data_IF_967014407231
#
_entry.id   IF_967014407231
#
_cell.length_a   1.000
_cell.length_b   1.000
_cell.length_c   1.000
_cell.angle_alpha   90.00
_cell.angle_beta   90.00
_cell.angle_gamma   90.00
#
_symmetry.space_group_name_H-M   'P 1'
#
loop_
_entity.id
_entity.type
_entity.pdbx_description
1 polymer ?
#
# COMPACT_ATOMS: atom_id res chain seq x y z
N UNK A 1 7.23 -3.42 -1.44
CA UNK A 1 7.88 -2.57 -1.93
C UNK A 1 7.11 -2.21 -3.40
N UNK A 2 6.50 -1.29 -2.99
CA UNK A 2 5.32 -0.81 -4.54
C UNK A 2 6.38 0.71 -4.77
N UNK A 3 5.94 0.85 -6.15
CA UNK A 3 6.90 1.63 -7.26
C UNK A 3 5.78 2.42 -7.84
N UNK A 4 5.53 3.61 -7.76
CA UNK A 4 4.27 4.51 -8.09
C UNK A 4 4.66 5.79 -9.14
N UNK A 5 3.79 6.12 -10.24
CA UNK A 5 4.42 6.76 -11.29
C UNK A 5 4.14 8.35 -10.87
N UNK A 6 4.29 9.21 -11.01
CA UNK A 6 3.82 10.52 -11.05
C UNK A 6 2.41 10.57 -11.55
N UNK A 7 1.54 11.27 -10.19
CA UNK A 7 0.05 11.45 -10.50
C UNK A 7 -0.41 10.30 -9.47
N UNK A 8 0.17 9.70 -9.29
CA UNK A 8 -0.84 8.28 -8.86
C UNK A 8 -1.09 8.87 -7.20
N UNK A 9 -2.44 8.08 -7.50
CA UNK A 9 -3.84 8.47 -6.42
C UNK A 9 -3.97 7.24 -5.79
N UNK A 10 -4.22 6.61 -4.14
CA UNK A 10 -4.44 5.69 -3.82
C UNK A 10 -5.30 6.66 -3.36
N UNK A 11 -7.08 5.92 -3.40
CA UNK A 11 -8.14 6.44 -2.45
C UNK A 11 -8.31 6.35 -1.18
N UNK A 12 -9.28 7.84 -0.24
CA UNK A 12 -9.32 7.66 0.90
C UNK A 12 -9.32 6.64 1.43
N UNK A 13 -8.74 5.99 2.22
CA UNK A 13 -8.33 5.03 3.41
C UNK A 13 -7.94 5.00 4.70
N UNK A 14 -7.72 3.70 5.20
CA UNK A 14 -7.48 3.83 6.50
C UNK A 14 -7.16 1.84 7.06
N UNK A 15 -5.66 2.34 7.64
CA UNK A 15 -5.10 0.87 8.06
C UNK A 15 -5.73 0.34 9.73
N UNK A 16 -6.40 -1.28 9.69
CA UNK A 16 -6.60 -1.74 11.05
C UNK A 16 -5.86 -1.74 12.08
N UNK A 17 -4.52 -2.07 11.77
CA UNK A 17 -3.55 -1.91 12.26
C UNK A 17 -2.41 -1.02 11.96
N UNK A 18 -0.98 -0.74 12.66
CA UNK A 18 0.22 -0.29 12.27
C UNK A 18 0.54 -0.70 10.95
N UNK A 19 0.72 0.84 10.36
CA UNK A 19 1.70 1.02 9.01
C UNK A 19 2.79 1.92 9.02
N UNK A 20 3.75 1.08 8.61
CA UNK A 20 5.23 2.40 8.50
C UNK A 20 5.32 2.15 6.91
N UNK A 21 5.91 3.45 6.42
CA UNK A 21 6.27 3.70 5.51
C UNK A 21 7.80 4.04 5.42
N UNK A 22 8.65 3.24 4.27
CA UNK A 22 9.88 4.32 4.03
C UNK A 22 10.23 4.26 2.44
N UNK A 23 10.82 5.76 2.47
CA UNK A 23 10.35 5.99 1.13
C UNK A 23 11.99 6.24 0.89
N UNK A 24 12.61 5.44 -1.24
CA UNK A 24 13.20 4.99 -1.48
C UNK A 24 13.22 6.64 -2.42
N UNK A 25 12.71 6.89 -2.98
CA UNK A 25 12.74 7.38 -4.14
C UNK A 25 11.37 8.38 -4.45
N UNK A 26 11.69 9.70 -5.38
CA UNK A 26 10.28 10.36 -5.67
C UNK A 26 9.94 11.16 -3.87
N UNK A 27 8.80 11.23 -4.28
CA UNK A 27 7.97 12.24 -3.21
C UNK A 27 6.32 12.32 -2.88
N UNK A 28 6.08 11.73 -1.83
CA UNK A 28 4.58 11.63 -1.95
C UNK A 28 3.78 12.11 -0.68
N UNK A 29 2.75 12.51 -0.61
CA UNK A 29 2.22 13.42 0.52
C UNK A 29 0.45 12.66 0.97
N UNK A 30 0.08 13.17 2.16
CA UNK A 30 -1.46 12.88 2.27
C UNK A 30 -2.08 13.99 1.89
N UNK A 31 -3.17 14.05 1.31
CA UNK A 31 -4.09 14.92 0.80
C UNK A 31 -4.17 16.24 1.84
N UNK A 32 -4.71 15.37 3.63
CA UNK A 32 -5.14 16.34 4.34
C UNK A 32 -3.35 16.69 5.48
N UNK A 33 -2.32 16.62 5.17
CA UNK A 33 -1.25 17.44 5.26
C UNK A 33 -0.11 17.42 3.99
N UNK A 34 -0.56 18.40 2.80
CA UNK A 34 -0.42 18.86 1.90
C UNK A 34 1.11 19.25 2.05
N UNK A 35 1.51 20.03 3.31
CA UNK A 35 2.54 20.57 3.09
C UNK A 35 3.71 19.84 4.17
N UNK A 36 3.52 18.64 4.19
CA UNK A 36 4.40 17.40 4.73
C UNK A 36 5.28 16.34 3.75
N UNK A 37 5.76 16.79 2.46
CA UNK A 37 6.15 15.90 2.05
C UNK A 37 6.92 14.99 2.37
N UNK A 38 6.92 13.45 2.24
CA UNK A 38 7.88 12.30 2.13
C UNK A 38 8.48 12.02 0.79
N UNK A 39 9.97 12.23 1.34
CA UNK A 39 11.01 12.29 0.12
C UNK A 39 12.01 11.19 0.70
N UNK A 40 12.99 10.50 -0.30
CA UNK A 40 14.24 9.71 -0.34
C UNK A 40 14.43 9.80 1.21
N UNK A 41 14.57 9.02 1.55
CA UNK A 41 15.17 9.13 3.30
C UNK A 41 13.96 8.78 4.67
N UNK A 42 12.72 9.16 3.75
CA UNK A 42 11.81 9.34 4.91
C UNK A 42 11.00 8.51 5.87
N UNK A 43 11.09 8.51 6.62
CA UNK A 43 10.62 7.09 7.78
C UNK A 43 8.81 7.89 8.46
N UNK A 44 8.33 6.77 7.77
CA UNK A 44 6.46 7.34 8.61
C UNK A 44 5.81 6.60 9.19
N UNK A 45 5.78 7.06 10.44
CA UNK A 45 4.42 5.61 11.41
C UNK A 45 3.36 6.33 11.12
N UNK A 46 2.52 5.39 10.89
CA UNK A 46 1.01 5.84 10.92
C UNK A 46 0.37 4.78 12.41
N UNK A 47 0.02 5.06 13.36
CA UNK A 47 -1.32 4.11 14.08
C UNK A 47 -2.74 3.73 13.35
N UNK A 48 -2.89 2.57 13.83
CA UNK A 48 -4.02 2.09 12.99
C UNK A 48 -5.44 2.80 13.39
N UNK A 49 -5.83 3.19 12.30
CA UNK A 49 -7.60 3.93 12.28
C UNK A 49 -6.77 5.15 11.41
N UNK A 50 -5.93 5.17 10.92
CA UNK A 50 -5.53 7.03 10.62
C UNK A 50 -6.08 7.15 9.04
N UNK A 51 -7.04 7.67 9.19
CA UNK A 51 -7.54 8.29 7.79
C UNK A 51 -6.95 9.03 6.63
N UNK A 52 -6.50 8.22 5.60
CA UNK A 52 -5.79 9.38 4.91
C UNK A 52 -5.55 8.85 3.38
N UNK A 53 -5.41 10.26 2.36
CA UNK A 53 -5.56 9.96 0.99
C UNK A 53 -4.01 10.18 0.37
N UNK A 54 -3.36 9.42 0.03
CA UNK A 54 -1.76 9.17 -0.70
C UNK A 54 -2.13 9.42 -1.89
N UNK A 55 -1.30 10.77 -2.17
CA UNK A 55 -0.66 10.72 -3.82
C UNK A 55 0.52 11.11 -4.02
N UNK A 56 1.25 10.60 -4.90
CA UNK A 56 2.39 11.57 -5.61
C UNK A 56 2.05 12.62 -6.36
N UNK A 57 3.17 13.64 -6.16
CA UNK A 57 2.62 14.87 -7.46
C UNK A 57 3.18 14.78 -8.84
N UNK A 58 2.07 15.16 -9.68
CA UNK A 58 2.11 15.01 -11.10
C UNK A 58 3.43 15.79 -11.29
N UNK A 59 3.95 16.71 -11.05
CA UNK A 59 5.45 17.25 -11.16
C UNK A 59 6.49 16.46 -10.83
N UNK A 60 6.22 15.40 -9.56
CA UNK A 60 7.60 14.50 -9.71
C UNK A 60 7.95 14.00 -11.21
N UNK A 61 9.60 14.25 -10.54
CA UNK A 61 10.73 13.76 -12.23
C UNK A 61 10.78 12.30 -12.00
N UNK A 62 10.75 11.70 -11.11
CA UNK A 62 11.14 10.07 -11.02
C UNK A 62 9.72 9.33 -10.15
N UNK A 63 9.94 8.02 -10.69
CA UNK A 63 8.74 7.08 -9.67
C UNK A 63 9.06 7.38 -8.29
N UNK A 64 7.89 7.57 -8.02
CA UNK A 64 7.81 6.85 -6.05
C UNK A 64 7.92 5.70 -5.44
N UNK A 65 9.12 4.97 -5.06
CA UNK A 65 9.37 3.89 -4.42
C UNK A 65 9.45 3.75 -2.99
N UNK A 66 8.57 2.83 -2.53
CA UNK A 66 8.41 3.13 -0.71
C UNK A 66 7.86 1.40 -0.70
N UNK A 67 8.86 1.51 0.65
CA UNK A 67 8.75 0.22 1.60
C UNK A 67 7.64 0.50 2.18
N UNK A 68 6.43 -0.13 1.87
CA UNK A 68 5.00 0.06 3.17
C UNK A 68 5.09 -1.63 3.71
N UNK A 69 5.54 -1.57 4.94
CA UNK A 69 5.06 -2.33 6.40
C UNK A 69 3.59 -2.28 6.53
N UNK A 70 2.38 -3.09 6.95
CA UNK A 70 1.14 -2.76 7.40
C UNK A 70 0.96 -4.24 8.25
N UNK A 71 0.23 -3.92 9.15
CA UNK A 71 -0.82 -4.48 10.08
C UNK A 71 -1.75 -4.85 9.95
N UNK A 72 -2.54 -5.73 9.61
CA UNK A 72 -4.23 -6.35 9.52
C UNK A 72 -4.75 -5.75 8.15
N UNK A 73 -5.31 -4.86 7.44
CA UNK A 73 -5.64 -4.86 6.67
C UNK A 73 -5.99 -3.44 6.23
N UNK A 74 -5.86 -2.92 4.93
CA UNK A 74 -6.19 -1.61 4.15
C UNK A 74 -7.62 -1.41 3.96
N UNK A 75 -8.27 -0.55 4.38
CA UNK A 75 -9.97 -0.24 4.40
C UNK A 75 -10.24 0.96 2.89
N UNK A 76 -10.64 0.60 1.90
CA UNK A 76 -10.74 1.74 1.22
C UNK A 76 -12.17 2.29 0.91
N UNK A 77 -12.43 3.39 0.70
CA UNK A 77 -13.52 4.36 0.63
C UNK A 77 -13.74 4.43 -0.65
N UNK A 78 -15.14 5.01 -1.11
CA UNK A 78 -15.61 5.18 -2.28
C UNK A 78 -15.82 7.40 -2.49
N UNK A 79 -16.04 8.24 -2.51
CA UNK A 79 -16.24 9.85 -2.11
C UNK A 79 -17.48 9.50 -1.48
N UNK A 80 -18.01 8.66 -1.62
CA UNK A 80 -20.00 8.26 -1.21
C UNK A 80 -19.35 8.33 0.28
N UNK A 81 -18.87 7.37 0.58
CA UNK A 81 -17.54 6.90 1.98
C UNK A 81 -18.41 5.18 1.97
N UNK A 82 -19.25 4.92 1.02
CA UNK A 82 -19.60 3.37 0.48
C UNK A 82 -17.68 3.04 0.57
N UNK A 83 -17.92 1.18 1.29
CA UNK A 83 -16.79 0.57 0.94
C UNK A 83 -16.54 0.10 -0.32
N UNK A 84 -14.82 0.43 -0.59
CA UNK A 84 -14.65 0.30 -1.91
C UNK A 84 -14.12 -1.33 -1.90
N UNK A 85 -12.85 -1.48 -1.12
CA UNK A 85 -11.85 -2.47 -1.09
C UNK A 85 -11.78 -2.93 0.38
N UNK A 86 -10.87 -3.85 0.32
CA UNK A 86 -10.41 -4.53 1.94
C UNK A 86 -8.63 -5.33 0.91
N UNK A 87 -7.58 -4.89 1.23
CA UNK A 87 -6.62 -5.14 0.83
C UNK A 87 -6.13 -5.87 2.43
N UNK A 88 -6.10 -7.13 2.19
CA UNK A 88 -4.74 -7.88 3.60
C UNK A 88 -3.83 -8.83 2.52
N UNK A 89 -3.05 -9.67 3.80
CA UNK A 89 -1.81 -10.48 3.19
C UNK A 89 -2.61 -11.14 2.33
N UNK A 90 -4.24 -11.94 2.13
CA UNK A 90 -4.35 -12.93 1.94
C UNK A 90 -4.76 -11.87 0.30
N UNK A 91 -5.75 -11.48 0.13
CA UNK A 91 -6.17 -10.66 -0.92
C UNK A 91 -4.98 -10.25 -1.94
N UNK A 92 -4.10 -9.44 -1.18
CA UNK A 92 -2.74 -9.19 -2.06
C UNK A 92 -1.91 -10.82 -2.89
N UNK A 93 -1.72 -11.80 -1.88
CA UNK A 93 -1.05 -13.10 -2.51
C UNK A 93 -2.27 -13.36 -3.62
N UNK A 94 -3.70 -13.57 -3.77
CA UNK A 94 -4.38 -13.75 -4.85
C UNK A 94 -4.48 -12.91 -5.76
N UNK A 95 -3.95 -11.52 -6.07
CA UNK A 95 -4.08 -10.67 -7.25
C UNK A 95 -2.30 -10.65 -7.87
N UNK A 96 -1.54 -11.21 -6.68
CA UNK A 96 -0.14 -11.38 -7.15
C UNK A 96 -0.11 -12.54 -7.99
N UNK A 97 -0.40 -13.63 -7.81
CA UNK A 97 -0.44 -14.89 -8.23
C UNK A 97 -1.43 -15.05 -9.48
N UNK A 98 -2.44 -14.24 -9.46
CA UNK A 98 -3.25 -13.59 -10.16
C UNK A 98 -2.56 -13.22 -11.60
N UNK A 99 -1.39 -12.59 -11.25
CA UNK A 99 -1.16 -10.82 -12.27
C UNK A 99 -0.02 -11.49 -12.50
N UNK A 100 0.77 -12.44 -12.14
CA UNK A 100 2.10 -13.05 -12.29
C UNK A 100 1.64 -14.09 -13.59
N UNK A 101 0.82 -15.07 -13.32
CA UNK A 101 -0.07 -15.84 -13.84
C UNK A 101 -0.13 -15.31 -15.60
N UNK A 102 -0.80 -14.37 -15.47
CA UNK A 102 -1.51 -13.79 -16.67
C UNK A 102 -0.14 -13.47 -17.58
N UNK A 103 0.77 -12.40 -16.82
CA UNK A 103 1.73 -11.78 -17.53
C UNK A 103 2.69 -13.09 -17.69
N UNK A 104 3.19 -14.44 -17.43
CA UNK A 104 3.81 -15.12 -17.22
C UNK A 104 5.21 -15.10 -16.40
N UNK A 105 5.16 -14.12 -15.55
CA UNK A 105 6.65 -13.96 -14.88
C UNK A 105 6.34 -15.35 -14.09
N UNK A 106 5.69 -16.12 -13.61
CA UNK A 106 6.17 -17.54 -13.20
C UNK A 106 5.57 -17.25 -11.18
N UNK A 107 5.60 -18.13 -10.76
CA UNK A 107 5.20 -18.06 -9.46
C UNK A 107 6.04 -17.13 -8.32
N UNK A 108 5.03 -16.53 -7.99
CA UNK A 108 5.47 -15.69 -6.72
C UNK A 108 6.62 -16.59 -5.05
N UNK A 109 7.08 -16.03 -4.64
CA UNK A 109 7.80 -17.09 -3.97
C UNK A 109 7.29 -16.73 -2.36
N UNK A 110 6.01 -17.25 -1.80
CA UNK A 110 5.78 -16.57 -0.23
C UNK A 110 6.44 -17.83 0.90
N UNK A 111 6.44 -17.06 1.74
CA UNK A 111 6.73 -17.64 3.17
C UNK A 111 5.89 -17.94 3.90
N UNK A 112 4.98 -18.99 4.13
CA UNK A 112 3.89 -18.84 5.11
C UNK A 112 4.22 -18.57 6.53
N UNK A 113 3.31 -17.81 7.13
CA UNK A 113 4.07 -17.80 8.70
C UNK A 113 3.13 -19.45 9.11
N UNK A 114 3.31 -18.91 10.57
CA UNK A 114 2.75 -20.21 11.49
C UNK A 114 1.45 -20.47 11.43
N UNK A 115 0.73 -19.45 11.50
CA UNK A 115 -1.28 -19.73 11.03
C UNK A 115 -1.10 -20.70 9.96
N UNK A 116 -0.26 -20.48 8.72
CA UNK A 116 -0.81 -21.25 7.55
C UNK A 116 -0.90 -22.62 7.50
N UNK A 117 -0.53 -23.31 8.69
CA UNK A 117 -0.87 -25.03 8.87
C UNK A 117 -2.32 -25.04 9.61
N UNK A 118 -3.00 -23.97 10.51
CA UNK A 118 -4.52 -24.16 10.84
C UNK A 118 -5.67 -24.29 9.43
N UNK A 119 -5.30 -23.89 8.72
CA UNK A 119 -6.20 -23.75 7.12
C UNK A 119 -6.12 -25.00 6.65
N UNK A 120 -5.46 -26.15 6.88
CA UNK A 120 -5.66 -27.01 5.80
C UNK A 120 -6.67 -28.41 6.39
N UNK A 121 -7.40 -27.63 6.89
CA UNK A 121 -8.53 -28.77 7.10
C UNK A 121 -9.44 -29.11 6.48
#
# INVERSE_FOLDING_TARGET
MATMAPGCLLPIHYHTGTAEVYTFSGCWRYAEYPDQPQTAGDYLYEPGGSVHTFYCPEDNTEDTVVLLWMEGAQIGFNQDGTLHHINDATSIQHVTETVSAAQGTGPVGYIHGGAAGVVKS
#
